data_IF_869844493589
#
_entry.id   IF_869844493589
#
_cell.length_a   1.000
_cell.length_b   1.000
_cell.length_c   1.000
_cell.angle_alpha   90.00
_cell.angle_beta   90.00
_cell.angle_gamma   90.00
#
_symmetry.space_group_name_H-M   'P 1'
#
loop_
_entity.id
_entity.type
_entity.pdbx_description
1 polymer ?
#
# COMPACT_ATOMS: atom_id res chain seq x y z
N UNK A 1 -24.67 -3.91 -4.11
CA UNK A 1 -23.07 -3.71 -4.73
C UNK A 1 -22.98 -3.38 -2.97
N UNK A 2 -21.96 -3.99 -2.32
CA UNK A 2 -21.07 -3.78 -1.53
C UNK A 2 -20.20 -2.64 -1.51
N UNK A 3 -20.46 -1.43 -0.52
CA UNK A 3 -19.63 -0.12 -1.29
C UNK A 3 -18.38 -0.65 -0.18
N UNK A 4 -17.87 -0.89 1.13
CA UNK A 4 -17.00 -1.15 1.86
C UNK A 4 -16.64 -3.01 2.51
N UNK A 5 -15.61 -3.23 2.69
CA UNK A 5 -15.67 -4.75 3.70
C UNK A 5 -14.40 -4.00 4.39
N UNK A 6 -14.71 -3.92 5.42
CA UNK A 6 -14.06 -3.83 7.04
C UNK A 6 -13.38 -4.73 7.34
N UNK A 7 -11.71 -4.86 7.69
CA UNK A 7 -11.68 -6.32 8.57
C UNK A 7 -11.09 -5.58 9.56
N UNK A 8 -11.55 -6.08 11.52
CA UNK A 8 -11.18 -5.39 12.29
C UNK A 8 -10.40 -6.33 13.34
N UNK A 9 -9.55 -6.25 13.78
CA UNK A 9 -9.49 -7.27 14.83
C UNK A 9 -9.93 -8.71 15.94
N UNK A 10 -11.06 -8.69 15.47
CA UNK A 10 -12.50 -9.30 16.40
C UNK A 10 -12.17 -10.65 14.85
N UNK A 11 -12.47 -9.83 13.91
CA UNK A 11 -12.13 -10.82 12.67
C UNK A 11 -10.97 -11.98 12.70
N UNK A 12 -11.93 -13.48 13.29
CA UNK A 12 -10.89 -14.12 13.16
C UNK A 12 -10.27 -14.74 11.96
N UNK A 13 -9.14 -15.19 11.44
CA UNK A 13 -8.44 -15.71 10.34
C UNK A 13 -9.26 -16.51 9.46
N UNK A 14 -9.73 -17.88 10.57
CA UNK A 14 -10.84 -18.53 9.85
C UNK A 14 -11.93 -18.46 9.46
N UNK A 15 -12.82 -17.39 9.13
CA UNK A 15 -13.91 -17.10 8.68
C UNK A 15 -13.63 -16.20 7.13
N UNK A 16 -12.59 -16.45 6.93
CA UNK A 16 -12.12 -15.19 5.84
C UNK A 16 -12.39 -16.25 4.06
N UNK A 17 -12.76 -17.18 4.61
CA UNK A 17 -13.37 -18.03 3.13
C UNK A 17 -14.92 -18.28 3.34
N UNK A 18 -15.36 -18.00 4.42
CA UNK A 18 -16.71 -17.61 4.92
C UNK A 18 -17.36 -16.11 4.31
N UNK A 19 -16.40 -15.52 4.71
CA UNK A 19 -16.48 -14.04 4.02
C UNK A 19 -16.64 -13.29 2.85
N UNK A 20 -15.55 -14.43 2.71
CA UNK A 20 -15.58 -14.37 0.93
C UNK A 20 -16.68 -14.97 0.30
N UNK A 21 -17.21 -15.75 0.68
CA UNK A 21 -18.21 -16.74 0.46
C UNK A 21 -19.59 -15.67 0.06
N UNK A 22 -20.22 -15.07 1.39
CA UNK A 22 -20.91 -14.17 1.75
C UNK A 22 -20.76 -12.89 1.41
N UNK A 23 -19.73 -12.27 0.69
CA UNK A 23 -19.73 -10.91 0.36
C UNK A 23 -18.48 -10.99 -0.75
N UNK A 24 -18.99 -11.73 -1.81
CA UNK A 24 -17.89 -12.29 -3.06
C UNK A 24 -17.73 -10.60 -4.15
N UNK A 25 -18.44 -9.84 -3.53
CA UNK A 25 -17.96 -8.46 -4.47
C UNK A 25 -18.18 -7.10 -3.60
N UNK A 26 -17.27 -6.47 -3.65
CA UNK A 26 -17.26 -5.30 -3.08
C UNK A 26 -16.05 -4.56 -3.20
N UNK A 27 -16.45 -2.86 -3.51
CA UNK A 27 -15.52 -1.77 -3.84
C UNK A 27 -14.18 -1.33 -3.12
N UNK A 28 -14.17 -1.32 -1.89
CA UNK A 28 -13.50 -0.89 -1.05
C UNK A 28 -13.12 -1.91 -0.01
N UNK A 29 -11.51 -2.54 0.11
CA UNK A 29 -11.23 -3.30 1.32
C UNK A 29 -10.35 -2.35 2.04
N UNK A 30 -10.70 -2.18 3.30
CA UNK A 30 -10.38 -2.09 4.59
C UNK A 30 -10.06 -2.91 5.27
N UNK A 31 -8.23 -2.61 6.36
CA UNK A 31 -7.80 -3.54 6.87
C UNK A 31 -7.43 -2.29 8.35
N UNK A 32 -8.36 -2.41 9.50
CA UNK A 32 -7.89 -1.72 10.41
C UNK A 32 -6.89 -1.77 11.13
N UNK A 33 -6.20 -0.60 11.99
CA UNK A 33 -5.01 -0.39 12.58
C UNK A 33 -4.86 -1.00 13.74
N UNK A 34 -6.22 -1.68 13.80
CA UNK A 34 -5.66 -2.72 15.32
C UNK A 34 -6.00 -4.33 14.82
N UNK A 35 -5.73 -4.35 13.86
CA UNK A 35 -5.61 -6.04 13.37
C UNK A 35 -4.41 -6.16 14.01
N UNK A 36 -4.12 -7.48 13.76
CA UNK A 36 -2.67 -8.37 14.03
C UNK A 36 -1.96 -8.25 12.43
N UNK A 37 -0.81 -8.29 12.54
CA UNK A 37 0.40 -8.65 10.79
C UNK A 37 -0.16 -9.83 10.47
N UNK A 38 -0.40 -11.17 11.21
CA UNK A 38 -0.81 -11.98 10.61
C UNK A 38 -2.30 -11.89 9.67
N UNK A 39 -3.04 -11.91 10.81
CA UNK A 39 -4.37 -11.15 10.04
C UNK A 39 -4.38 -10.17 8.57
N UNK A 40 -3.63 -9.65 9.16
CA UNK A 40 -4.19 -8.19 7.99
C UNK A 40 -3.36 -9.11 6.48
N UNK A 41 -2.06 -9.83 6.49
CA UNK A 41 -1.85 -10.96 6.01
C UNK A 41 -2.76 -11.79 5.12
N UNK A 42 -3.39 -12.03 5.61
CA UNK A 42 -4.70 -13.28 5.40
C UNK A 42 -5.71 -12.36 4.68
N UNK A 43 -6.44 -11.50 5.52
CA UNK A 43 -6.92 -10.64 4.48
C UNK A 43 -6.66 -10.10 3.47
N UNK A 44 -5.67 -9.53 3.02
CA UNK A 44 -4.77 -8.71 1.95
C UNK A 44 -4.85 -10.15 0.85
N UNK A 45 -4.38 -11.18 0.70
CA UNK A 45 -3.96 -11.89 0.16
C UNK A 45 -5.46 -12.91 -0.46
N UNK A 46 -6.25 -13.05 1.03
CA UNK A 46 -7.70 -13.45 0.43
C UNK A 46 -8.78 -12.78 -0.61
N UNK A 47 -8.28 -11.10 -0.28
CA UNK A 47 -9.06 -10.59 -1.00
C UNK A 47 -8.68 -9.28 -1.70
N UNK A 48 -7.43 -9.58 -2.18
CA UNK A 48 -6.76 -8.21 -2.82
C UNK A 48 -7.10 -8.16 -4.59
N UNK A 49 -7.75 -9.14 -5.24
CA UNK A 49 -8.07 -9.51 -6.33
C UNK A 49 -9.68 -8.64 -6.52
N UNK A 50 -10.52 -8.74 -5.74
CA UNK A 50 -12.02 -8.20 -5.44
C UNK A 50 -12.21 -6.56 -5.53
N UNK A 51 -11.33 -5.95 -5.08
CA UNK A 51 -11.70 -4.59 -4.97
C UNK A 51 -11.16 -3.92 -5.69
N UNK A 52 -11.74 -2.77 -6.28
CA UNK A 52 -10.76 -1.36 -7.33
C UNK A 52 -10.11 -0.61 -5.94
N UNK A 53 -10.37 -0.35 -4.71
CA UNK A 53 -9.70 0.28 -3.75
C UNK A 53 -9.55 -0.52 -2.67
N UNK A 54 -7.98 -0.09 -1.95
CA UNK A 54 -7.90 -0.48 -0.79
C UNK A 54 -7.21 -0.11 0.35
N UNK A 55 -7.57 0.27 1.19
CA UNK A 55 -7.14 1.31 2.09
C UNK A 55 -6.65 -0.20 3.15
N UNK A 56 -5.27 0.73 3.66
CA UNK A 56 -4.35 -0.42 5.15
C UNK A 56 -3.78 0.71 6.04
N UNK A 57 -4.45 0.78 7.15
CA UNK A 57 -4.53 1.16 8.62
C UNK A 57 -3.21 0.64 9.43
N UNK A 58 -2.71 0.01 8.88
CA UNK A 58 -1.88 -1.43 9.63
C UNK A 58 -0.68 -1.59 8.65
N UNK A 59 0.19 -2.44 9.45
CA UNK A 59 1.47 -2.87 8.91
C UNK A 59 1.35 -3.65 7.19
N UNK A 60 2.07 -3.01 6.48
CA UNK A 60 2.18 -3.56 5.24
C UNK A 60 2.31 -5.08 5.06
N UNK A 61 0.82 -5.56 4.46
CA UNK A 61 0.87 -7.04 3.93
C UNK A 61 2.02 -7.81 3.51
N UNK A 62 2.96 -7.50 2.86
CA UNK A 62 3.91 -8.03 2.04
C UNK A 62 4.87 -8.85 2.61
N UNK A 63 5.10 -9.60 2.24
CA UNK A 63 6.00 -10.65 3.04
C UNK A 63 7.70 -10.84 2.24
N UNK A 64 8.09 -9.76 0.97
CA UNK A 64 8.95 -9.62 -0.03
C UNK A 64 8.62 -8.90 -0.85
N UNK A 65 9.43 -8.56 -1.54
CA UNK A 65 9.88 -7.30 -2.73
C UNK A 65 8.95 -8.29 -4.06
N UNK A 66 8.53 -9.28 -4.07
CA UNK A 66 7.92 -9.70 -5.63
C UNK A 66 6.72 -9.91 -4.96
N UNK A 67 6.31 -9.91 -3.77
CA UNK A 67 4.89 -9.56 -3.29
C UNK A 67 4.43 -8.50 -3.65
N UNK A 68 5.59 -7.31 -3.32
CA UNK A 68 5.31 -5.80 -3.41
C UNK A 68 4.82 -5.18 -4.75
N UNK A 69 5.99 -5.90 -5.43
CA UNK A 69 6.09 -5.82 -7.24
C UNK A 69 4.53 -6.08 -7.93
N UNK A 70 4.17 -7.72 -7.55
CA UNK A 70 2.63 -7.78 -8.16
C UNK A 70 1.42 -7.39 -7.20
N UNK A 71 1.75 -6.67 -6.14
CA UNK A 71 0.37 -5.71 -5.95
C UNK A 71 0.62 -4.33 -7.08
N UNK A 72 1.88 -3.88 -6.97
CA UNK A 72 2.08 -2.44 -7.70
C UNK A 72 1.52 -2.89 -9.22
N UNK A 73 1.38 -3.93 -9.75
CA UNK A 73 0.97 -4.36 -11.20
C UNK A 73 -0.46 -3.79 -11.27
N UNK A 74 -1.15 -4.51 -10.21
CA UNK A 74 -2.30 -4.42 -10.05
C UNK A 74 -3.45 -3.01 -10.38
N UNK A 75 -4.40 -3.28 -11.49
CA UNK A 75 -5.19 -2.61 -11.68
C UNK A 75 -5.97 -2.11 -10.72
N UNK A 76 -5.92 -1.80 -9.58
CA UNK A 76 -6.65 -0.78 -8.70
C UNK A 76 -6.77 0.58 -8.82
N UNK A 77 -8.10 1.30 -8.65
CA UNK A 77 -8.20 2.61 -8.97
C UNK A 77 -7.43 3.66 -7.68
N UNK A 78 -7.76 2.81 -6.43
CA UNK A 78 -7.15 3.69 -5.52
C UNK A 78 -6.19 3.11 -4.30
N UNK A 79 -5.47 3.34 -4.13
CA UNK A 79 -4.78 2.54 -2.89
C UNK A 79 -4.43 3.74 -1.83
N UNK A 80 -4.70 3.67 -0.31
CA UNK A 80 -3.91 4.19 0.66
C UNK A 80 -3.67 3.68 1.66
N UNK A 81 -2.82 3.97 1.71
CA UNK A 81 -1.09 2.62 3.19
C UNK A 81 -1.00 4.24 4.67
N UNK A 82 -2.18 4.09 5.47
CA UNK A 82 -2.23 4.90 5.77
C UNK A 82 -1.63 4.46 7.27
N UNK A 83 -0.45 3.73 7.47
CA UNK A 83 0.67 2.86 8.64
C UNK A 83 1.39 3.89 8.93
N UNK A 84 1.46 4.99 10.00
CA UNK A 84 2.46 5.59 10.14
C UNK A 84 3.42 5.32 10.97
N UNK A 85 3.04 4.40 11.87
CA UNK A 85 4.08 3.84 12.81
C UNK A 85 5.28 2.89 12.29
N UNK A 86 5.46 2.34 11.49
CA UNK A 86 6.94 2.20 10.34
C UNK A 86 6.81 2.23 9.34
N UNK A 87 8.17 2.64 8.56
CA UNK A 87 7.96 3.05 7.37
C UNK A 87 7.84 2.32 6.05
N UNK A 88 7.54 2.95 5.06
CA UNK A 88 6.99 1.94 4.30
C UNK A 88 8.42 2.26 2.61
N UNK A 89 8.66 0.95 2.50
CA UNK A 89 9.80 0.42 1.82
C UNK A 89 9.61 0.91 0.79
N UNK A 90 9.36 1.90 -0.57
CA UNK A 90 9.44 2.28 -1.54
C UNK A 90 10.04 2.40 -2.24
N UNK A 91 10.44 1.89 -3.49
CA UNK A 91 11.66 2.50 -4.30
C UNK A 91 11.21 2.85 -5.61
N UNK A 92 12.18 3.62 -6.39
CA UNK A 92 12.00 3.87 -7.82
C UNK A 92 11.69 3.09 -8.87
N UNK A 93 11.82 1.82 -8.30
CA UNK A 93 10.81 0.55 -9.95
C UNK A 93 9.59 0.50 -9.29
N UNK A 94 9.32 0.32 -8.06
CA UNK A 94 7.85 -0.04 -7.34
C UNK A 94 6.66 1.12 -8.37
N UNK A 95 7.54 2.97 -8.26
CA UNK A 95 6.60 3.86 -8.60
C UNK A 95 6.56 3.83 -9.98
N UNK A 96 7.77 3.16 -10.59
CA UNK A 96 7.69 2.92 -12.29
C UNK A 96 6.37 1.70 -12.79
N UNK A 97 6.64 0.73 -12.15
CA UNK A 97 5.70 -0.42 -12.29
C UNK A 97 4.14 0.07 -12.11
N UNK A 98 4.11 1.06 -11.34
CA UNK A 98 2.25 1.15 -10.75
C UNK A 98 1.56 0.91 -11.53
N UNK A 99 0.82 0.39 -12.02
CA UNK A 99 -0.54 0.40 -12.39
C UNK A 99 -1.71 1.10 -11.56
N UNK A 100 -1.39 1.57 -10.61
CA UNK A 100 -2.27 1.90 -9.53
C UNK A 100 -3.06 3.58 -10.10
N UNK A 101 -3.98 3.97 -10.41
CA UNK A 101 -4.69 4.99 -10.42
C UNK A 101 -4.05 6.11 -9.51
N UNK A 102 -4.20 6.08 -8.12
CA UNK A 102 -4.53 6.80 -7.27
C UNK A 102 -3.31 6.40 -5.89
N UNK A 103 -2.17 6.76 -5.77
CA UNK A 103 -1.44 6.19 -4.42
C UNK A 103 -1.22 7.26 -3.42
N UNK A 104 -1.91 6.41 -2.23
CA UNK A 104 -1.40 7.36 -1.39
C UNK A 104 -0.47 6.29 -0.35
N UNK A 105 0.37 7.25 0.04
CA UNK A 105 1.28 6.48 1.50
C UNK A 105 1.94 7.03 2.56
N UNK A 106 1.62 6.91 4.00
CA UNK A 106 2.04 7.72 5.09
C UNK A 106 3.35 6.68 5.27
N UNK A 107 4.30 8.09 6.11
CA UNK A 107 5.51 7.42 6.46
C UNK A 107 6.81 6.78 5.46
N UNK A 108 6.76 7.21 4.00
CA UNK A 108 7.28 6.45 3.14
C UNK A 108 8.88 6.92 3.00
N UNK A 109 9.62 5.61 3.04
CA UNK A 109 10.75 5.40 3.36
C UNK A 109 11.62 5.50 1.52
N UNK A 110 11.69 6.61 1.08
CA UNK A 110 11.70 6.45 -0.01
C UNK A 110 13.15 7.72 -0.38
N UNK A 111 14.89 7.60 -0.80
CA UNK A 111 15.51 8.27 -0.73
C UNK A 111 14.75 9.38 -1.94
N UNK A 112 15.77 10.56 -1.60
CA UNK A 112 15.91 11.90 -2.68
C UNK A 112 16.44 11.45 -3.78
N UNK A 113 17.41 10.76 -3.71
CA UNK A 113 18.09 9.93 -5.30
C UNK A 113 16.95 9.09 -5.99
N UNK A 114 16.29 8.23 -4.85
CA UNK A 114 14.89 7.13 -5.54
C UNK A 114 14.19 8.13 -6.34
N UNK A 115 13.88 9.26 -5.42
CA UNK A 115 12.60 10.21 -5.93
C UNK A 115 12.89 10.88 -7.44
N UNK A 116 14.31 11.14 -7.59
CA UNK A 116 14.85 12.25 -8.43
C UNK A 116 15.08 11.17 -9.46
N UNK A 117 15.33 10.13 -9.35
CA UNK A 117 15.60 8.93 -10.21
C UNK A 117 14.16 8.40 -11.36
N UNK A 118 13.20 8.39 -10.01
CA UNK A 118 11.75 8.22 -10.23
C UNK A 118 11.33 9.26 -11.66
N UNK A 119 11.13 10.54 -10.88
CA UNK A 119 11.02 11.63 -11.49
C UNK A 119 11.21 11.62 -13.19
N UNK A 120 13.03 11.93 -13.07
CA UNK A 120 13.78 11.75 -14.09
C UNK A 120 12.98 10.47 -15.22
N UNK A 121 12.93 9.63 -14.76
CA UNK A 121 12.09 8.40 -15.63
C UNK A 121 11.00 8.31 -16.25
N UNK A 122 10.40 8.97 -15.18
CA UNK A 122 8.57 8.96 -15.46
C UNK A 122 8.64 10.74 -16.63
N UNK A 123 9.06 11.52 -16.40
CA UNK A 123 8.78 12.38 -17.22
C UNK A 123 9.71 11.90 -18.96
N UNK A 124 10.71 11.10 -18.59
CA UNK A 124 11.01 10.85 -20.42
C UNK A 124 10.16 9.75 -20.66
N UNK A 125 9.04 8.93 -19.76
CA UNK A 125 8.30 7.83 -20.41
C UNK A 125 7.13 8.07 -21.25
N UNK A 126 7.29 7.35 -22.22
CA UNK A 126 5.82 7.38 -23.41
C UNK A 126 4.34 7.30 -22.42
N UNK A 127 3.58 8.33 -21.66
CA UNK A 127 2.63 8.58 -21.23
C UNK A 127 1.24 8.02 -21.57
N UNK A 128 1.48 7.59 -22.78
CA UNK A 128 -0.08 6.91 -23.15
C UNK A 128 -0.67 5.95 -22.97
N UNK A 129 -0.26 5.24 -22.15
CA UNK A 129 -0.38 4.60 -21.05
C UNK A 129 -0.08 4.11 -19.34
N UNK A 130 0.10 5.26 -19.24
CA UNK A 130 0.59 5.61 -18.06
C UNK A 130 -0.36 5.61 -17.08
N UNK A 131 -0.90 5.10 -16.39
CA UNK A 131 -2.14 4.30 -15.66
C UNK A 131 -2.32 5.52 -14.29
N UNK A 132 -1.15 5.85 -13.46
CA UNK A 132 -1.03 6.63 -12.45
C UNK A 132 -1.47 8.08 -12.66
N UNK A 133 -2.61 8.81 -12.07
CA UNK A 133 -2.92 10.32 -12.35
C UNK A 133 -2.60 10.61 -11.15
N UNK A 134 -2.59 10.46 -9.60
CA UNK A 134 -2.35 10.87 -8.49
C UNK A 134 -1.50 10.48 -7.99
N UNK A 135 -0.05 10.87 -7.52
CA UNK A 135 0.74 10.13 -6.38
C UNK A 135 1.14 11.41 -5.11
N UNK A 136 0.92 10.89 -4.33
CA UNK A 136 1.27 11.40 -2.75
C UNK A 136 2.02 10.94 -1.44
N UNK A 137 3.01 11.19 -1.18
CA UNK A 137 4.17 10.45 -0.65
C UNK A 137 4.10 11.40 0.66
N UNK A 138 3.62 10.72 1.74
CA UNK A 138 3.74 11.81 2.79
C UNK A 138 5.13 10.70 3.54
N UNK A 139 6.57 11.58 3.39
CA UNK A 139 7.72 10.75 3.51
C UNK A 139 7.95 10.75 5.26
N UNK A 140 8.94 9.90 5.51
CA UNK A 140 8.84 9.66 6.96
C UNK A 140 9.57 11.08 7.31
N UNK A 141 9.07 11.33 8.24
CA UNK A 141 9.28 12.48 9.11
C UNK A 141 10.66 12.65 9.53
N UNK A 142 11.52 13.53 9.50
CA UNK A 142 12.80 13.72 9.77
C UNK A 142 12.69 13.74 11.95
N UNK A 143 12.35 12.92 11.95
CA UNK A 143 11.87 13.56 13.91
C UNK A 143 12.25 11.71 14.10
N UNK A 144 13.52 12.06 15.07
CA UNK A 144 14.53 10.77 15.18
C UNK A 144 15.54 10.68 14.13
N UNK A 145 16.02 11.31 13.44
CA UNK A 145 18.20 11.21 13.20
C UNK A 145 18.08 11.36 14.92
N UNK A 146 18.73 10.30 15.15
CA UNK A 146 19.78 9.96 15.94
C UNK A 146 19.93 11.46 17.23
N UNK A 147 19.76 11.84 18.10
CA UNK A 147 20.50 12.77 18.54
C UNK A 147 21.66 12.66 19.26
N UNK A 148 22.24 10.98 19.35
CA UNK A 148 23.78 10.95 19.32
C UNK A 148 24.47 11.67 17.84
N UNK A 149 24.21 11.35 16.60
CA UNK A 149 25.15 11.38 15.86
C UNK A 149 25.24 13.19 15.19
N UNK A 150 24.88 13.86 16.02
CA UNK A 150 24.66 15.32 16.15
C UNK A 150 25.97 16.13 17.08
N UNK A 151 26.56 14.89 17.94
CA UNK A 151 27.63 15.45 18.97
C UNK A 151 28.47 14.28 18.65
N UNK A 152 28.93 14.10 17.73
CA UNK A 152 30.17 13.18 17.26
C UNK A 152 31.04 14.00 16.55
#
# INVERSE_FOLDING_TARGET
MIQYLSIAKEVSPSYMDTIKQMVPKFQTLHINNDCSAELTKIAFRKFIFIPEKVEIDNRYPFDNENDMSQFFSLNLKSVTFNYWRSPFKLNASHLLMTNIENLLTFNTNITERELNRFVKLWMKSNHSFYRPKYMELHLKLRQEMDREEILR
#
